data_IF_183019324427
#
_entry.id   IF_183019324427
#
_cell.length_a   1.000
_cell.length_b   1.000
_cell.length_c   1.000
_cell.angle_alpha   90.00
_cell.angle_beta   90.00
_cell.angle_gamma   90.00
#
_symmetry.space_group_name_H-M   'P 1'
#
loop_
_entity.id
_entity.type
_entity.pdbx_description
1 polymer ?
#
# COMPACT_ATOMS: atom_id res chain seq x y z
N UNK A 1 4.31 22.73 -21.69
CA UNK A 1 5.76 22.75 -21.59
C UNK A 1 6.09 22.26 -20.51
N UNK A 2 6.77 20.67 -20.74
CA UNK A 2 7.25 20.01 -19.74
C UNK A 2 8.58 20.51 -19.56
N UNK A 3 8.86 20.72 -17.66
CA UNK A 3 9.32 21.23 -16.61
C UNK A 3 10.45 19.82 -17.08
N UNK A 4 11.86 20.67 -18.00
CA UNK A 4 13.19 19.27 -18.10
C UNK A 4 13.69 18.87 -16.42
N UNK A 5 13.64 17.63 -15.92
CA UNK A 5 13.72 17.14 -14.73
C UNK A 5 15.17 17.08 -15.08
N UNK A 6 16.30 17.93 -13.81
CA UNK A 6 17.99 18.35 -13.96
C UNK A 6 18.29 17.06 -14.20
N UNK A 7 19.18 17.00 -15.72
CA UNK A 7 20.01 15.84 -15.95
C UNK A 7 21.31 15.58 -14.82
N UNK A 8 21.57 14.83 -14.13
CA UNK A 8 22.64 14.61 -13.28
C UNK A 8 23.46 15.29 -13.70
N UNK A 9 24.48 16.05 -12.77
CA UNK A 9 25.34 17.05 -13.11
C UNK A 9 25.76 18.13 -12.01
N UNK A 10 24.09 18.74 -11.65
CA UNK A 10 24.43 19.79 -10.52
C UNK A 10 23.69 19.45 -9.13
N UNK A 11 24.35 18.63 -8.66
CA UNK A 11 24.34 18.00 -7.09
C UNK A 11 24.62 19.26 -6.30
N UNK A 12 23.85 20.67 -6.33
CA UNK A 12 25.08 21.32 -4.88
C UNK A 12 25.00 20.74 -3.88
N UNK A 13 26.35 20.38 -3.24
CA UNK A 13 26.65 19.03 -2.25
C UNK A 13 25.47 19.77 -1.27
N UNK A 14 24.94 18.30 -0.95
CA UNK A 14 23.95 18.88 0.23
C UNK A 14 25.07 18.66 1.55
N UNK A 15 24.65 19.44 2.56
CA UNK A 15 25.25 19.29 3.96
C UNK A 15 25.32 18.49 4.77
N UNK A 16 26.72 17.40 4.77
CA UNK A 16 26.76 16.18 5.59
C UNK A 16 26.27 14.89 4.70
N UNK A 17 26.71 14.99 3.46
CA UNK A 17 27.22 13.84 2.48
C UNK A 17 28.42 13.90 2.29
N UNK A 18 29.31 12.88 2.63
CA UNK A 18 30.76 12.45 2.38
C UNK A 18 30.64 12.23 0.62
N UNK A 19 31.32 12.58 0.03
CA UNK A 19 32.11 11.79 -1.38
C UNK A 19 32.69 10.87 -1.39
N UNK A 20 31.36 9.64 -1.69
CA UNK A 20 31.83 8.22 -1.66
C UNK A 20 30.69 7.39 -0.70
N UNK A 21 29.81 8.10 0.12
CA UNK A 21 28.87 7.19 0.16
C UNK A 21 27.99 6.28 -0.61
N UNK A 22 28.14 4.95 -0.16
CA UNK A 22 27.30 4.44 -1.04
C UNK A 22 25.97 4.11 -0.58
N UNK A 23 25.04 4.32 -1.40
CA UNK A 23 23.87 4.39 -1.36
C UNK A 23 23.06 2.69 -1.56
N UNK A 24 22.35 2.39 -0.80
CA UNK A 24 21.76 0.75 -1.15
C UNK A 24 20.07 1.25 -2.23
N UNK A 25 19.66 2.62 -1.84
CA UNK A 25 18.34 3.02 -2.78
C UNK A 25 18.71 4.41 -2.98
N UNK A 26 18.15 4.88 -3.99
CA UNK A 26 18.05 6.09 -4.09
C UNK A 26 16.76 6.91 -3.21
N UNK A 27 15.34 6.14 -3.36
CA UNK A 27 14.59 6.11 -2.77
C UNK A 27 14.47 5.10 -1.37
N UNK A 28 13.80 4.98 -0.21
CA UNK A 28 13.74 4.32 0.47
C UNK A 28 11.84 4.97 1.02
N UNK A 29 11.19 3.92 1.02
CA UNK A 29 9.58 4.28 1.34
C UNK A 29 9.58 3.33 2.57
N UNK A 30 8.86 4.21 3.70
CA UNK A 30 8.33 3.74 4.75
C UNK A 30 6.73 3.95 4.58
N UNK A 31 6.32 2.90 4.46
CA UNK A 31 4.40 2.05 4.46
C UNK A 31 4.07 2.02 3.18
N UNK A 32 2.97 0.98 2.86
CA UNK A 32 2.62 0.71 1.49
C UNK A 32 1.32 1.33 0.84
N UNK A 33 1.12 2.34 1.38
CA UNK A 33 -0.82 3.15 1.23
C UNK A 33 -0.57 3.56 -0.15
N UNK A 34 -1.59 4.39 -0.64
CA UNK A 34 -1.75 4.61 -2.03
C UNK A 34 -0.82 5.32 -2.51
N UNK A 35 0.28 6.29 -1.68
CA UNK A 35 0.81 7.11 -1.81
C UNK A 35 2.27 6.69 -2.15
N UNK A 36 2.83 5.86 -1.23
CA UNK A 36 3.99 4.71 -1.08
C UNK A 36 3.62 4.11 -2.39
N UNK A 37 2.65 2.77 -3.06
CA UNK A 37 2.86 2.30 -3.61
C UNK A 37 2.87 3.18 -5.37
N UNK A 38 2.53 4.28 -5.30
CA UNK A 38 2.35 4.97 -6.54
C UNK A 38 3.93 5.89 -6.67
N UNK A 39 4.30 6.39 -5.38
CA UNK A 39 5.53 6.65 -5.59
C UNK A 39 6.74 5.48 -5.87
N UNK A 40 6.82 4.95 -5.73
CA UNK A 40 7.45 3.81 -5.19
C UNK A 40 7.79 3.02 -6.99
N UNK A 41 6.26 3.13 -7.89
CA UNK A 41 6.29 2.77 -9.15
C UNK A 41 6.69 3.55 -10.05
N UNK A 42 5.78 4.65 -9.62
CA UNK A 42 6.72 5.45 -11.14
C UNK A 42 8.38 6.36 -10.74
N UNK A 43 8.96 6.29 -9.68
CA UNK A 43 10.35 6.78 -9.85
C UNK A 43 11.33 5.42 -10.48
N UNK A 44 10.23 4.54 -10.02
CA UNK A 44 11.49 2.94 -10.63
C UNK A 44 11.02 2.66 -11.90
N UNK A 45 10.18 3.07 -12.84
CA UNK A 45 9.99 3.46 -13.94
C UNK A 45 11.17 4.19 -14.75
N UNK A 46 11.56 5.05 -14.20
CA UNK A 46 12.58 6.46 -14.34
C UNK A 46 13.94 5.90 -14.01
N UNK A 47 14.23 4.74 -13.49
CA UNK A 47 15.54 4.06 -13.28
C UNK A 47 15.99 3.97 -12.01
N UNK A 48 15.20 4.98 -11.06
CA UNK A 48 15.15 4.94 -9.55
C UNK A 48 15.59 3.78 -8.51
N UNK A 49 16.41 3.54 -8.02
CA UNK A 49 16.62 1.98 -6.93
C UNK A 49 15.61 2.24 -5.55
N UNK A 50 14.36 1.53 -5.98
CA UNK A 50 13.41 1.64 -4.21
C UNK A 50 13.46 1.02 -3.88
N UNK A 51 13.53 1.08 -2.30
CA UNK A 51 13.31 0.12 -1.62
C UNK A 51 11.76 0.38 -0.92
N UNK A 52 11.26 -0.28 -0.76
CA UNK A 52 9.60 -0.02 0.34
C UNK A 52 9.51 -1.11 1.37
N UNK A 53 9.36 -0.57 2.57
CA UNK A 53 8.83 -1.54 3.35
C UNK A 53 7.58 -1.51 4.30
N UNK A 54 6.78 -2.23 4.67
CA UNK A 54 5.60 -2.66 5.28
C UNK A 54 5.56 -3.68 6.21
N UNK A 55 4.58 -3.66 7.25
CA UNK A 55 4.15 -4.61 8.28
C UNK A 55 2.94 -6.14 7.09
N UNK A 56 3.82 -7.07 8.03
CA UNK A 56 2.84 -8.45 7.26
C UNK A 56 1.60 -7.74 7.21
N UNK A 57 0.77 -9.04 6.29
CA UNK A 57 -0.42 -8.94 6.09
C UNK A 57 -1.11 -9.74 6.97
N UNK A 58 -2.05 -9.33 7.14
CA UNK A 58 -3.40 -10.59 7.80
C UNK A 58 -4.53 -9.87 6.93
N UNK A 59 -5.92 -10.93 7.23
CA UNK A 59 -7.24 -10.11 7.06
C UNK A 59 -7.78 -9.67 7.97
N UNK A 60 -6.90 -9.93 9.24
CA UNK A 60 -7.93 -8.99 10.35
C UNK A 60 -6.59 -7.83 11.15
N UNK A 61 -7.24 -7.11 11.40
CA UNK A 61 -6.75 -5.82 11.48
C UNK A 61 -5.86 -6.08 13.00
N UNK A 62 -5.02 -5.60 13.33
CA UNK A 62 -4.09 -5.58 14.24
C UNK A 62 -3.02 -4.04 14.19
N UNK A 63 -2.78 -3.53 15.45
CA UNK A 63 -1.41 -2.81 15.27
C UNK A 63 0.20 -3.39 14.38
N UNK A 64 0.44 -4.64 14.67
CA UNK A 64 1.44 -5.43 14.42
C UNK A 64 1.14 -5.59 12.57
N UNK A 65 0.38 -5.23 12.13
CA UNK A 65 -0.69 -6.07 10.80
C UNK A 65 -0.53 -5.00 9.77
N UNK A 66 -0.31 -4.75 8.86
CA UNK A 66 -0.43 -3.58 7.68
C UNK A 66 -1.10 -4.91 6.56
N UNK A 67 0.44 -4.80 5.63
CA UNK A 67 -0.15 -5.12 4.50
C UNK A 67 -0.29 -4.29 2.75
N UNK A 68 0.49 -4.95 1.94
CA UNK A 68 0.35 -3.74 1.05
C UNK A 68 -0.83 -3.55 0.51
N UNK A 69 -0.93 -2.41 -0.28
CA UNK A 69 -2.33 -1.31 -0.54
C UNK A 69 -2.63 -0.78 0.22
N UNK A 70 -2.28 -0.52 1.66
CA UNK A 70 -2.49 -0.03 2.85
C UNK A 70 -3.86 0.31 3.28
N UNK A 71 -4.34 0.87 4.35
CA UNK A 71 -5.48 1.67 4.37
C UNK A 71 -6.71 0.99 3.70
N UNK A 72 -6.76 2.41 2.63
CA UNK A 72 -8.00 1.87 1.84
C UNK A 72 -8.43 0.81 1.41
N UNK A 73 -7.40 -0.01 0.81
CA UNK A 73 -6.81 -1.45 -0.04
C UNK A 73 -7.58 -2.26 1.48
N UNK A 74 -6.90 -2.48 2.23
CA UNK A 74 -7.13 -3.49 3.32
C UNK A 74 -9.00 -3.43 4.60
N UNK A 75 -8.35 -1.90 4.77
CA UNK A 75 -9.22 -1.65 6.02
C UNK A 75 -10.11 -0.50 5.68
N UNK A 76 -10.45 -0.16 4.70
CA UNK A 76 -11.15 1.16 4.44
C UNK A 76 -11.90 1.69 2.90
N UNK A 77 -11.83 2.30 1.89
CA UNK A 77 -12.14 2.28 1.32
C UNK A 77 -12.99 1.43 0.08
N UNK A 78 -12.25 0.47 -0.04
CA UNK A 78 -12.58 -0.69 -0.72
C UNK A 78 -13.64 -2.39 0.08
N UNK A 79 -13.19 -1.91 1.44
CA UNK A 79 -13.91 -2.93 2.04
C UNK A 79 -15.51 -2.83 2.65
N UNK A 80 -15.58 -0.84 3.25
CA UNK A 80 -16.56 -0.02 2.96
C UNK A 80 -17.53 -0.03 1.64
N UNK A 81 -16.71 0.12 0.33
CA UNK A 81 -18.08 -0.25 -0.89
C UNK A 81 -18.47 -1.12 -0.93
N UNK A 82 -17.64 -2.68 -0.89
CA UNK A 82 -18.66 -3.81 -0.78
C UNK A 82 -19.66 -3.73 -0.09
N UNK A 83 -19.18 -3.36 1.31
CA UNK A 83 -20.05 -3.37 2.45
C UNK A 83 -21.56 -3.08 1.99
N UNK A 84 -20.89 -1.52 1.93
CA UNK A 84 -22.76 -0.52 1.15
C UNK A 84 -23.00 -1.22 -0.04
N UNK A 85 -23.07 -1.82 -0.70
CA UNK A 85 -23.35 -2.02 -2.00
C UNK A 85 -23.98 -3.42 -1.81
N UNK A 86 -23.52 -4.47 -0.59
CA UNK A 86 -24.29 -5.64 -0.40
C UNK A 86 -25.01 -4.98 0.61
N UNK A 87 -25.29 -3.67 1.27
CA UNK A 87 -26.14 -3.52 1.85
C UNK A 87 -27.61 -2.66 1.22
N UNK A 88 -26.94 -2.29 -0.11
CA UNK A 88 -28.20 -1.59 -0.99
C UNK A 88 -29.40 -2.36 -2.09
N UNK A 89 -28.62 -3.71 -1.56
CA UNK A 89 -30.19 -4.71 -2.50
C UNK A 89 -30.97 -4.88 -1.41
N UNK A 90 -30.98 -4.52 0.01
CA UNK A 90 -32.29 -4.88 0.49
C UNK A 90 -33.54 -4.46 -0.05
N UNK A 91 -33.84 -3.06 -0.10
CA UNK A 91 -34.64 -1.89 -0.70
C UNK A 91 -34.95 -2.05 -1.99
N UNK A 92 -33.66 -2.23 -2.96
CA UNK A 92 -33.91 -2.16 -4.18
C UNK A 92 -34.55 -3.56 -4.57
N UNK A 93 -34.27 -4.85 -3.90
CA UNK A 93 -35.50 -5.98 -4.08
C UNK A 93 -36.72 -5.61 -3.92
N UNK A 94 -37.09 -4.70 -2.83
CA UNK A 94 -38.21 -4.48 -2.30
C UNK A 94 -39.26 -3.59 -3.67
N UNK A 95 -38.39 -2.30 -3.59
CA UNK A 95 -38.37 -1.52 -5.12
C UNK A 95 -38.82 -2.76 -6.10
N UNK A 96 -38.56 -3.55 -6.23
CA UNK A 96 -38.07 -4.10 -7.81
C UNK A 96 -39.89 -4.87 -8.31
N UNK A 97 -40.52 -5.24 -7.01
CA UNK A 97 -41.96 -5.77 -6.90
C UNK A 97 -42.62 -4.75 -7.80
N UNK A 98 -42.62 -3.39 -7.11
CA UNK A 98 -43.37 -2.46 -7.41
C UNK A 98 -43.26 -1.92 -8.51
N UNK A 99 -41.88 -2.56 -9.68
CA UNK A 99 -41.99 -2.30 -11.04
C UNK A 99 -42.03 -3.58 -12.19
N UNK A 100 -43.01 -4.32 -11.32
CA UNK A 100 -43.35 -5.77 -12.42
C UNK A 100 -42.30 -7.07 -12.05
N UNK A 101 -41.35 -6.92 -11.34
CA UNK A 101 -40.26 -7.91 -11.20
C UNK A 101 -41.32 -8.78 -9.80
N UNK A 102 -41.46 -10.40 -10.53
CA UNK A 102 -42.17 -10.85 -9.94
C UNK A 102 -40.54 -12.13 -9.01
N UNK A 103 -40.27 -11.36 -7.66
CA UNK A 103 -39.55 -12.56 -7.01
C UNK A 103 -40.43 -13.65 -6.40
N UNK A 104 -39.97 -14.99 -6.92
CA UNK A 104 -40.50 -16.26 -6.42
C UNK A 104 -40.33 -16.94 -5.29
N UNK A 105 -39.46 -16.30 -4.58
CA UNK A 105 -38.41 -16.66 -2.84
C UNK A 105 -38.38 -15.78 -2.10
N UNK A 106 -38.39 -16.00 -1.00
CA UNK A 106 -37.51 -14.70 -0.02
C UNK A 106 -36.47 -14.62 -0.12
N UNK A 107 -35.73 -13.42 -0.37
CA UNK A 107 -34.72 -13.80 -0.46
C UNK A 107 -34.03 -12.60 0.87
N UNK A 108 -33.47 -14.14 1.48
CA UNK A 108 -32.26 -13.57 2.95
C UNK A 108 -31.04 -13.05 2.68
N UNK A 109 -30.61 -12.25 3.10
CA UNK A 109 -29.02 -11.87 3.56
C UNK A 109 -28.69 -12.79 4.02
N UNK A 110 -27.15 -13.02 3.56
CA UNK A 110 -26.17 -13.87 4.19
C UNK A 110 -24.77 -13.12 4.69
N UNK A 111 -24.92 -12.71 5.74
CA UNK A 111 -23.82 -11.96 6.18
C UNK A 111 -22.08 -12.33 6.21
N UNK A 112 -22.33 -13.79 6.46
CA UNK A 112 -21.18 -14.49 6.52
C UNK A 112 -20.63 -14.69 5.29
N UNK A 113 -21.72 -14.66 4.08
CA UNK A 113 -21.01 -14.72 2.42
C UNK A 113 -20.45 -13.45 2.14
N UNK A 114 -21.22 -12.69 2.43
CA UNK A 114 -20.89 -10.69 1.98
C UNK A 114 -19.65 -10.97 2.86
N UNK A 115 -18.91 -11.61 4.21
CA UNK A 115 -17.97 -11.20 4.97
C UNK A 115 -16.79 -11.82 4.08
N UNK A 116 -17.14 -13.11 3.93
CA UNK A 116 -16.25 -13.79 3.24
C UNK A 116 -15.81 -13.49 1.66
N UNK A 117 -16.67 -12.85 0.94
CA UNK A 117 -16.53 -12.27 -0.31
C UNK A 117 -15.31 -10.82 -0.11
N UNK A 118 -15.66 -10.27 0.74
CA UNK A 118 -15.09 -8.83 1.15
C UNK A 118 -13.72 -9.17 1.39
N UNK A 119 -13.08 -10.29 2.57
CA UNK A 119 -12.05 -10.75 2.73
C UNK A 119 -11.19 -11.73 1.46
N UNK A 120 -12.23 -11.94 0.66
CA UNK A 120 -11.42 -12.93 -0.49
C UNK A 120 -10.66 -11.70 -1.79
N UNK A 121 -11.35 -10.24 -1.79
CA UNK A 121 -10.95 -9.58 -2.84
C UNK A 121 -9.85 -8.93 -2.10
N UNK A 122 -9.84 -8.35 -0.89
CA UNK A 122 -9.11 -8.10 0.32
C UNK A 122 -7.40 -9.22 -0.06
N UNK A 123 -7.59 -9.98 -0.15
CA UNK A 123 -6.32 -10.89 -0.08
C UNK A 123 -5.85 -10.91 -1.40
N UNK A 124 -7.30 -11.11 -2.68
CA UNK A 124 -6.63 -10.75 -4.32
C UNK A 124 -6.10 -9.87 -4.00
N UNK A 125 -6.22 -8.40 -3.66
CA UNK A 125 -5.51 -7.01 -4.22
C UNK A 125 -4.52 -6.67 -3.46
N UNK A 126 -4.10 -7.38 -2.16
CA UNK A 126 -2.86 -7.32 -1.17
C UNK A 126 -1.85 -8.19 -2.53
N UNK A 127 -2.32 -8.76 -2.74
CA UNK A 127 -1.43 -10.19 -3.63
C UNK A 127 -1.19 -9.17 -5.43
N UNK A 128 -2.46 -8.32 -5.21
CA UNK A 128 -2.22 -7.43 -6.97
C UNK A 128 -0.63 -6.40 -6.65
N UNK A 129 -1.01 -5.67 -5.45
CA UNK A 129 -0.30 -4.55 -5.12
C UNK A 129 1.12 -4.75 -4.72
N UNK A 130 1.52 -6.14 -4.16
CA UNK A 130 2.46 -7.07 -4.12
C UNK A 130 3.52 -7.00 -5.27
N UNK A 131 2.42 -7.61 -6.25
CA UNK A 131 2.65 -7.85 -7.97
C UNK A 131 3.48 -6.59 -8.64
N UNK A 132 2.65 -5.38 -8.49
CA UNK A 132 2.63 -4.11 -9.28
C UNK A 132 3.90 -3.81 -8.35
N UNK A 133 4.27 -3.67 -7.32
CA UNK A 133 5.86 -3.21 -6.91
C UNK A 133 6.79 -4.37 -7.48
N UNK A 134 6.75 -5.58 -7.22
CA UNK A 134 7.88 -6.40 -7.85
C UNK A 134 7.94 -6.33 -9.36
N UNK A 135 6.65 -6.07 -9.96
CA UNK A 135 7.20 -5.76 -11.61
C UNK A 135 7.81 -4.50 -12.08
N UNK A 136 7.53 -3.73 -11.09
CA UNK A 136 8.15 -2.18 -11.23
C UNK A 136 9.61 -2.42 -10.47
N UNK A 137 9.99 -3.72 -10.27
CA UNK A 137 11.51 -3.65 -9.83
C UNK A 137 12.04 -3.05 -8.10
N UNK A 138 10.66 -2.76 -7.62
CA UNK A 138 10.87 -2.28 -6.12
C UNK A 138 11.55 -3.30 -5.55
N UNK A 139 11.67 -3.22 -4.21
CA UNK A 139 12.00 -4.02 -3.18
C UNK A 139 11.17 -4.20 -2.16
N UNK A 140 10.49 -4.79 -2.07
CA UNK A 140 9.86 -5.44 -0.62
C UNK A 140 10.31 -5.92 0.37
N UNK A 141 10.42 -4.85 1.26
CA UNK A 141 10.75 -5.03 2.93
C UNK A 141 9.43 -5.71 3.68
N UNK A 142 9.09 -6.72 4.39
CA UNK A 142 8.07 -7.11 5.25
C UNK A 142 8.49 -7.30 6.96
N UNK A 143 8.07 -5.79 7.61
CA UNK A 143 8.80 -5.44 8.54
C UNK A 143 8.34 -3.90 8.89
N UNK A 144 8.88 -3.80 10.46
CA UNK A 144 8.69 -2.29 11.06
C UNK A 144 9.76 -1.51 10.16
N UNK A 145 10.03 -0.30 9.76
CA UNK A 145 11.31 0.63 9.47
C UNK A 145 11.17 1.83 10.21
N UNK A 146 12.39 2.41 10.78
CA UNK A 146 12.69 3.58 11.26
C UNK A 146 13.75 3.94 11.13
N UNK A 147 13.27 5.93 10.53
CA UNK A 147 14.91 6.39 10.75
C UNK A 147 15.67 6.65 11.40
N UNK A 148 16.90 5.89 11.32
CA UNK A 148 17.74 5.91 12.36
C UNK A 148 19.41 7.02 12.43
N UNK A 149 19.17 7.95 11.04
CA UNK A 149 20.14 8.64 10.61
C UNK A 149 19.50 9.59 9.44
N UNK A 150 20.26 11.11 8.97
CA UNK A 150 19.98 11.32 7.42
C UNK A 150 19.36 10.62 6.79
N UNK A 151 20.83 9.91 6.60
CA UNK A 151 19.89 9.10 4.92
C UNK A 151 20.36 6.97 5.33
N UNK A 152 19.84 6.88 6.63
CA UNK A 152 19.99 5.78 7.04
C UNK A 152 18.79 5.16 7.60
N UNK A 153 17.86 4.12 7.34
CA UNK A 153 17.14 3.73 7.63
C UNK A 153 17.27 2.00 7.99
N UNK A 154 16.94 1.73 9.42
CA UNK A 154 17.11 0.33 10.14
C UNK A 154 15.14 -0.16 10.12
N UNK A 155 15.57 -1.81 10.14
CA UNK A 155 14.35 -2.28 9.81
C UNK A 155 14.17 -4.22 10.14
N UNK A 156 13.49 -4.17 10.43
CA UNK A 156 13.23 -5.96 10.85
C UNK A 156 13.11 -6.53 9.22
N UNK A 157 14.39 -6.03 8.54
CA UNK A 157 14.25 -6.78 6.93
C UNK A 157 14.89 -7.88 6.94
N UNK A 158 13.54 -8.86 7.06
CA UNK A 158 13.90 -10.47 6.75
C UNK A 158 14.74 -11.12 7.73
N UNK A 159 14.62 -10.85 8.93
CA UNK A 159 14.49 -11.35 10.34
C UNK A 159 15.62 -11.32 10.91
N UNK A 160 16.27 -10.39 9.90
CA UNK A 160 18.10 -9.74 10.28
C UNK A 160 17.83 -8.38 10.56
N UNK A 161 17.89 -7.46 11.46
CA UNK A 161 17.83 -6.10 11.78
C UNK A 161 18.87 -5.58 11.29
N UNK A 162 19.01 -4.77 9.63
CA UNK A 162 19.32 -4.29 8.96
C UNK A 162 19.66 -3.43 8.93
N UNK A 163 20.38 -1.75 8.46
CA UNK A 163 20.57 -0.80 7.65
C UNK A 163 20.67 -0.79 6.94
N UNK A 164 20.18 0.39 5.84
CA UNK A 164 20.37 0.37 4.39
C UNK A 164 20.29 2.00 4.52
N UNK A 165 21.33 2.68 3.80
CA UNK A 165 21.89 3.86 3.27
C UNK A 165 20.64 4.06 2.00
N UNK A 166 20.34 5.48 2.00
CA UNK A 166 19.32 5.78 1.28
C UNK A 166 19.64 7.13 0.85
N UNK A 167 19.63 7.50 -0.28
CA UNK A 167 19.67 9.27 -0.80
C UNK A 167 18.67 10.00 -0.32
N UNK A 168 17.15 9.72 -0.14
CA UNK A 168 15.79 9.90 0.04
C UNK A 168 15.41 9.50 1.22
N UNK A 169 13.81 9.43 1.78
CA UNK A 169 13.22 9.01 2.63
C UNK A 169 12.32 9.73 1.95
N UNK A 170 10.94 8.89 1.88
CA UNK A 170 9.88 8.66 2.03
C UNK A 170 8.56 8.47 3.24
N UNK A 171 7.90 9.35 3.74
CA UNK A 171 6.91 8.52 5.06
C UNK A 171 5.58 8.43 4.29
N UNK A 172 4.80 7.35 4.16
CA UNK A 172 3.71 6.89 3.75
C UNK A 172 2.90 5.89 4.86
N UNK A 173 3.60 6.37 6.03
CA UNK A 173 2.50 4.98 7.00
C UNK A 173 1.39 5.05 6.83
N UNK A 174 0.66 6.37 6.71
CA UNK A 174 -1.00 6.49 6.98
C UNK A 174 -1.07 7.25 8.35
N UNK A 175 -2.26 6.83 8.84
CA UNK A 175 -2.96 6.97 10.56
C UNK A 175 -3.50 5.73 11.02
N UNK A 176 -2.89 6.20 12.21
CA UNK A 176 -3.67 4.99 13.01
C UNK A 176 -4.83 5.36 13.73
N UNK A 177 -6.19 4.53 13.38
CA UNK A 177 -7.19 5.08 14.47
C UNK A 177 -6.76 4.48 15.82
N UNK A 178 -7.20 5.71 16.75
CA UNK A 178 -7.26 5.67 17.95
C UNK A 178 -8.31 4.95 18.81
#
# INVERSE_FOLDING_TARGET
MARKMLIDGEAESVPGVEQGTHFDFDLFIIGTGSGGVRAARFLSNYGAKVGICELPFNAISSETIGGVGGTCVIRGCVPKKILVYGASFGGELEDARNYGWELSEKVDFNWKKLLQKKTDEINRLNGIYKRLLSNAGVKLFEGEAKIVGLNEVEGDINETSGKNQTKEVFLDSGNEAS
#
